data_IF_290422492131
#
_entry.id   IF_290422492131
#
_cell.length_a   1.000
_cell.length_b   1.000
_cell.length_c   1.000
_cell.angle_alpha   90.00
_cell.angle_beta   90.00
_cell.angle_gamma   90.00
#
_symmetry.space_group_name_H-M   'P 1'
#
loop_
_entity.id
_entity.type
_entity.pdbx_description
1 polymer ?
#
# COMPACT_ATOMS: atom_id res chain seq x y z
N UNK A 1 -35.56 -11.09 19.38
CA UNK A 1 -34.86 -10.79 18.38
C UNK A 1 -33.45 -10.53 18.95
N UNK A 2 -32.18 -10.95 18.85
CA UNK A 2 -30.97 -10.94 19.72
C UNK A 2 -30.25 -10.35 18.26
N UNK A 3 -29.92 -9.19 19.93
CA UNK A 3 -29.22 -7.61 19.25
C UNK A 3 -28.13 -8.17 18.17
N UNK A 4 -28.19 -8.05 16.98
CA UNK A 4 -26.61 -8.58 16.12
C UNK A 4 -25.81 -7.07 16.35
N UNK A 5 -24.97 -7.04 17.05
CA UNK A 5 -24.19 -5.91 17.52
C UNK A 5 -23.26 -6.12 16.14
N UNK A 6 -23.49 -5.13 15.39
CA UNK A 6 -22.67 -4.15 14.16
C UNK A 6 -21.44 -4.09 14.19
N UNK A 7 -20.28 -4.75 14.28
CA UNK A 7 -18.87 -4.43 14.23
C UNK A 7 -19.25 -2.45 13.90
N UNK A 8 -18.84 -1.91 14.74
CA UNK A 8 -18.40 -0.28 14.50
C UNK A 8 -17.29 -0.29 13.99
N UNK A 9 -17.15 0.15 12.69
CA UNK A 9 -16.58 0.05 11.53
C UNK A 9 -15.62 1.77 11.99
N UNK A 10 -14.28 1.99 12.09
CA UNK A 10 -13.79 3.47 12.52
C UNK A 10 -12.77 3.41 10.85
N UNK A 11 -13.48 4.66 10.77
CA UNK A 11 -12.35 5.37 9.33
C UNK A 11 -10.78 5.08 9.36
N UNK A 12 -10.18 4.56 8.00
CA UNK A 12 -9.09 4.45 7.92
C UNK A 12 -8.20 5.53 8.60
N UNK A 13 -8.93 6.80 7.93
CA UNK A 13 -7.90 7.83 7.67
C UNK A 13 -8.26 8.66 9.63
N UNK A 14 -9.25 7.74 10.36
CA UNK A 14 -9.25 8.40 11.72
C UNK A 14 -8.37 7.33 12.50
N UNK A 15 -7.94 6.42 11.86
CA UNK A 15 -7.03 5.36 12.81
C UNK A 15 -5.57 6.15 12.74
N UNK A 16 -4.92 6.36 10.98
CA UNK A 16 -3.92 6.85 10.39
C UNK A 16 -3.14 8.36 11.05
N UNK A 17 -4.41 8.98 11.75
CA UNK A 17 -4.24 10.46 12.62
C UNK A 17 -3.29 10.03 13.49
N UNK A 18 -1.97 11.07 14.25
CA UNK A 18 -1.46 10.87 14.99
C UNK A 18 -1.86 10.77 16.40
N UNK A 19 -1.43 10.20 17.54
CA UNK A 19 -2.64 9.79 18.57
C UNK A 19 -2.91 11.37 19.93
N UNK A 20 -1.81 12.03 19.59
CA UNK A 20 -2.37 13.52 20.22
C UNK A 20 -3.00 14.24 19.05
N UNK A 21 -3.50 13.69 18.12
CA UNK A 21 -4.92 14.08 17.06
C UNK A 21 -6.02 13.49 17.57
N UNK A 22 -5.88 12.17 18.30
CA UNK A 22 -7.02 11.51 18.49
C UNK A 22 -7.40 9.96 17.63
N UNK A 23 -5.89 9.62 16.80
CA UNK A 23 -6.04 9.01 15.79
C UNK A 23 -4.58 7.01 16.79
N UNK A 24 -4.45 6.37 15.92
CA UNK A 24 -3.45 5.56 16.56
C UNK A 24 -2.31 5.69 16.26
N UNK A 25 -1.69 6.67 15.41
CA UNK A 25 -0.78 7.30 14.51
C UNK A 25 -0.15 6.24 13.79
N UNK A 26 -0.64 4.62 13.07
CA UNK A 26 -0.44 3.82 12.17
C UNK A 26 -0.02 4.25 10.68
N UNK A 27 0.44 4.45 10.62
CA UNK A 27 0.94 4.52 8.76
C UNK A 27 -0.06 4.42 7.92
N UNK A 28 -0.51 5.44 6.99
CA UNK A 28 -1.21 5.02 5.77
C UNK A 28 -0.58 4.09 4.63
N UNK A 29 -1.29 3.14 4.39
CA UNK A 29 -0.81 1.95 3.68
C UNK A 29 -1.06 2.32 2.22
N UNK A 30 -2.26 3.12 1.58
CA UNK A 30 -2.37 3.57 0.73
C UNK A 30 -0.67 4.30 0.01
N UNK A 31 -0.37 5.85 1.28
CA UNK A 31 1.38 6.19 1.38
C UNK A 31 2.17 5.61 1.23
N UNK A 32 2.22 4.57 2.02
CA UNK A 32 3.08 3.48 2.16
C UNK A 32 3.93 2.83 0.86
N UNK A 33 2.56 2.33 0.10
CA UNK A 33 2.92 1.50 -1.28
C UNK A 33 2.56 2.22 -2.01
N UNK A 34 2.29 3.65 -2.20
CA UNK A 34 2.81 4.20 -3.29
C UNK A 34 4.29 4.70 -3.81
N UNK A 35 5.09 4.96 -1.93
CA UNK A 35 6.09 5.23 -2.26
C UNK A 35 7.06 3.89 -2.27
N UNK A 36 6.40 2.49 -2.14
CA UNK A 36 7.21 1.41 -2.22
C UNK A 36 7.03 1.15 -3.68
N UNK A 37 6.09 1.43 -4.87
CA UNK A 37 5.29 1.06 -6.19
C UNK A 37 6.68 2.50 -7.09
N UNK A 38 7.05 3.24 -6.39
CA UNK A 38 7.99 4.46 -7.13
C UNK A 38 9.23 3.85 -6.85
N UNK A 39 9.56 3.58 -5.37
CA UNK A 39 10.69 2.54 -5.43
C UNK A 39 10.66 1.43 -6.32
N UNK A 40 9.90 0.77 -6.21
CA UNK A 40 10.00 -0.16 -7.53
C UNK A 40 10.34 0.04 -8.38
N UNK A 41 9.52 0.60 -9.80
CA UNK A 41 9.55 1.58 -10.43
C UNK A 41 10.84 1.90 -10.74
N UNK A 42 11.67 2.92 -9.91
CA UNK A 42 13.04 3.62 -10.18
C UNK A 42 13.70 2.03 -10.36
N UNK A 43 14.06 1.05 -9.26
CA UNK A 43 14.19 -0.26 -9.74
C UNK A 43 14.49 -0.45 -10.85
N UNK A 44 13.29 -1.24 -11.21
CA UNK A 44 12.91 -1.70 -12.54
C UNK A 44 13.28 -0.77 -13.85
N UNK A 45 13.60 0.55 -13.75
CA UNK A 45 14.42 1.44 -14.57
C UNK A 45 15.89 0.93 -14.49
N UNK A 46 16.50 0.73 -13.67
CA UNK A 46 17.82 0.52 -13.85
C UNK A 46 18.61 -0.50 -13.56
N UNK A 47 17.71 -1.89 -13.72
CA UNK A 47 17.76 -3.22 -13.42
C UNK A 47 17.47 -4.15 -15.14
N UNK A 48 17.20 -3.17 -15.91
CA UNK A 48 16.71 -3.97 -17.52
C UNK A 48 17.64 -5.22 -18.02
N UNK A 49 18.37 -5.43 -17.61
CA UNK A 49 19.38 -6.85 -18.26
C UNK A 49 19.27 -7.76 -17.00
N UNK A 50 18.55 -8.00 -15.90
CA UNK A 50 18.47 -8.81 -15.30
C UNK A 50 16.89 -9.49 -15.75
N UNK A 51 16.85 -10.92 -15.29
CA UNK A 51 16.71 -12.13 -15.72
C UNK A 51 14.86 -11.71 -15.44
N UNK A 52 14.39 -11.16 -14.04
CA UNK A 52 13.22 -10.57 -13.66
C UNK A 52 12.51 -9.86 -14.86
N UNK A 53 13.49 -8.99 -14.88
CA UNK A 53 13.23 -7.84 -15.99
C UNK A 53 12.72 -8.32 -17.00
N UNK A 54 13.17 -9.31 -18.01
CA UNK A 54 12.96 -9.94 -19.22
C UNK A 54 11.97 -10.55 -19.35
N UNK A 55 11.88 -11.58 -18.30
CA UNK A 55 10.32 -12.28 -17.83
C UNK A 55 8.81 -11.19 -17.61
N UNK A 56 9.29 -10.03 -16.62
CA UNK A 56 8.29 -9.22 -16.84
C UNK A 56 7.79 -8.46 -18.01
N UNK A 57 8.85 -8.22 -18.80
CA UNK A 57 8.48 -7.27 -19.58
C UNK A 57 7.75 -8.23 -21.62
N UNK A 58 8.53 -9.39 -21.14
CA UNK A 58 7.95 -10.39 -22.43
C UNK A 58 6.27 -10.63 -22.08
N UNK A 59 6.22 -10.29 -20.76
CA UNK A 59 4.55 -10.73 -20.36
C UNK A 59 4.05 -9.53 -20.60
N UNK A 60 4.10 -7.93 -20.27
CA UNK A 60 3.70 -7.35 -20.02
C UNK A 60 3.58 -6.24 -20.68
N UNK A 61 4.59 -6.30 -22.21
CA UNK A 61 5.17 -5.22 -23.06
C UNK A 61 5.00 -6.00 -24.50
N UNK A 62 5.54 -7.25 -24.16
CA UNK A 62 5.45 -8.47 -25.78
C UNK A 62 3.86 -8.35 -26.21
#
# INVERSE_FOLDING_TARGET
EEGQQKVSWVSWEKICRPRNCGGLGIKDISTFNEALLSKWRWTLSQQKEDLWWRVLDSKYNG
#
